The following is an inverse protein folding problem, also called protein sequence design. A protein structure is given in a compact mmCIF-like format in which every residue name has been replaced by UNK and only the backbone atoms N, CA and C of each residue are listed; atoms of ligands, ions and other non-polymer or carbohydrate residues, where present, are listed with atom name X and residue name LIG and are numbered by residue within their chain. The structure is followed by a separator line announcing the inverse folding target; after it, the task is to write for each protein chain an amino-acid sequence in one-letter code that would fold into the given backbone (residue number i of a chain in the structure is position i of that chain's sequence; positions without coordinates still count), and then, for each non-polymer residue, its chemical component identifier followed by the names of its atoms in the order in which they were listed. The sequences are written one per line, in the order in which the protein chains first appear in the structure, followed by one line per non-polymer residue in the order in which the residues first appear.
data_IF_026000176195
#
_entry.id   IF_026000176195
#
_cell.length_a   1.000
_cell.length_b   1.000
_cell.length_c   1.000
_cell.angle_alpha   90.00
_cell.angle_beta   90.00
_cell.angle_gamma   90.00
#
_symmetry.space_group_name_H-M   'P 1'
#
loop_
_entity.id
_entity.type
_entity.pdbx_description
1 polymer ?
#
# COMPACT_ATOMS: atom_id res chain seq x y z
N UNK A 1 16.10 2.57 -7.97
CA UNK A 1 16.29 3.67 -8.53
C UNK A 1 14.51 4.30 -8.92
N UNK A 2 14.14 5.37 -8.74
CA UNK A 2 12.85 5.37 -9.72
C UNK A 2 13.85 6.01 -10.59
N UNK A 3 13.09 5.14 -12.17
CA UNK A 3 13.50 5.92 -13.19
C UNK A 3 12.83 7.01 -13.44
N UNK A 4 13.13 8.24 -13.42
CA UNK A 4 12.82 9.45 -13.36
C UNK A 4 13.38 9.55 -14.73
N UNK A 5 12.49 9.90 -15.83
CA UNK A 5 12.85 9.64 -17.22
C UNK A 5 13.91 10.76 -17.26
N UNK A 6 14.92 10.32 -18.26
CA UNK A 6 15.83 11.35 -18.42
C UNK A 6 15.53 12.72 -19.05
N UNK A 7 14.13 13.02 -19.21
CA UNK A 7 13.24 13.99 -19.91
C UNK A 7 13.01 14.53 -18.35
N UNK A 8 12.31 13.87 -17.37
CA UNK A 8 11.76 14.70 -15.89
C UNK A 8 13.21 14.99 -14.95
N UNK A 9 14.15 14.19 -15.30
CA UNK A 9 15.28 14.92 -14.52
C UNK A 9 16.13 16.01 -15.41
N UNK A 10 16.23 15.87 -16.57
CA UNK A 10 16.93 17.42 -17.38
C UNK A 10 15.48 18.30 -16.66
N UNK A 11 14.27 18.16 -17.12
CA UNK A 11 13.69 19.41 -16.80
C UNK A 11 13.71 19.95 -15.21
N UNK A 12 13.89 18.56 -13.88
CA UNK A 12 14.07 19.60 -13.08
C UNK A 12 15.20 19.79 -12.77
N UNK A 13 16.52 19.60 -13.34
CA UNK A 13 17.74 20.24 -13.63
C UNK A 13 17.67 21.97 -14.06
N UNK A 14 16.85 22.04 -15.16
CA UNK A 14 16.77 22.84 -15.92
C UNK A 14 15.91 24.02 -14.83
N UNK A 15 15.06 24.04 -14.16
CA UNK A 15 14.32 24.52 -13.27
C UNK A 15 14.99 24.85 -12.27
N UNK A 16 15.97 23.55 -11.66
CA UNK A 16 16.84 24.43 -11.01
C UNK A 16 17.80 25.53 -11.20
N UNK A 17 18.68 25.33 -12.25
CA UNK A 17 19.15 26.01 -12.55
C UNK A 17 18.69 27.24 -12.88
N UNK A 18 16.97 27.43 -13.41
CA UNK A 18 16.45 28.58 -13.77
C UNK A 18 16.33 29.65 -12.24
N UNK A 19 15.90 28.63 -11.26
CA UNK A 19 15.60 29.23 -9.92
C UNK A 19 17.17 29.72 -8.92
N UNK A 20 18.06 28.95 -9.25
CA UNK A 20 19.45 29.50 -8.76
C UNK A 20 19.92 31.14 -9.77
N UNK A 21 19.72 31.05 -10.64
CA UNK A 21 20.06 32.48 -11.07
C UNK A 21 19.14 33.40 -10.56
N UNK A 22 17.86 33.14 -10.84
CA UNK A 22 17.13 34.06 -10.55
C UNK A 22 17.44 34.98 -9.01
N UNK A 23 17.39 33.75 -8.10
CA UNK A 23 18.11 33.95 -6.43
C UNK A 23 19.43 34.45 -6.63
N UNK A 24 20.40 34.31 -7.31
CA UNK A 24 21.56 35.10 -7.28
C UNK A 24 21.23 36.62 -7.54
N UNK A 25 20.25 36.78 -8.63
CA UNK A 25 20.03 38.43 -9.03
C UNK A 25 18.80 39.15 -8.10
N UNK A 26 18.19 38.22 -7.39
CA UNK A 26 18.04 38.95 -6.49
C UNK A 26 18.28 39.35 -4.86
N UNK A 27 19.85 38.27 -4.79
CA UNK A 27 20.12 38.22 -3.77
C UNK A 27 21.67 39.87 -4.01
N UNK A 28 21.78 39.44 -5.35
CA UNK A 28 22.89 41.02 -5.21
C UNK A 28 22.11 42.41 -5.64
N UNK A 29 20.75 42.09 -6.15
CA UNK A 29 20.08 43.59 -5.88
C UNK A 29 19.68 44.00 -4.54
N UNK A 30 19.80 42.88 -3.51
CA UNK A 30 19.30 43.19 -2.04
C UNK A 30 20.57 43.63 -1.33
N UNK A 31 22.17 43.06 -1.48
CA UNK A 31 23.22 43.34 -0.87
C UNK A 31 23.92 44.79 -1.53
N UNK A 32 23.46 45.40 -3.12
CA UNK A 32 23.52 46.43 -3.25
C UNK A 32 25.42 46.99 -3.02
N UNK A 33 26.06 46.03 -4.06
CA UNK A 33 26.95 46.39 -4.58
C UNK A 33 27.51 47.29 -5.38
N UNK A 34 26.91 48.40 -4.98
CA UNK A 34 27.25 49.71 -6.20
C UNK A 34 28.61 49.99 -5.91
N UNK A 35 29.33 49.55 -6.86
CA UNK A 35 30.93 49.59 -7.34
C UNK A 35 30.94 51.12 -7.74
N UNK A 36 31.35 51.72 -6.72
CA UNK A 36 31.39 53.23 -6.65
C UNK A 36 33.08 53.40 -7.37
N UNK A 37 32.55 54.35 -8.23
CA UNK A 37 33.65 54.90 -9.10
C UNK A 37 35.12 55.32 -8.56
N UNK A 38 36.36 54.67 -8.86
CA UNK A 38 37.44 56.08 -8.72
C UNK A 38 38.11 55.29 -10.42
N UNK A 39 37.88 56.81 -10.70
CA UNK A 39 38.90 56.73 -12.46
C UNK A 39 40.29 56.38 -12.50
N UNK A 40 40.79 55.92 -13.72
CA UNK A 40 41.41 56.39 -14.89
C UNK A 40 41.78 55.81 -16.50
N UNK A 41 41.28 55.87 -17.72
CA UNK A 41 42.14 56.04 -18.34
C UNK A 41 42.29 54.63 -19.03
N UNK A 42 42.03 53.75 -19.78
CA UNK A 42 42.55 54.10 -21.57
C UNK A 42 41.66 53.38 -22.22
N UNK A 43 41.28 54.04 -23.40
CA UNK A 43 40.65 53.14 -24.91
C UNK A 43 41.13 51.89 -25.25
N UNK A 44 39.77 51.09 -25.02
CA UNK A 44 40.18 50.05 -26.10
C UNK A 44 38.67 49.98 -26.69
N UNK A 45 38.27 49.55 -28.21
CA UNK A 45 37.24 49.57 -28.34
C UNK A 45 37.07 48.12 -28.62
N UNK A 46 35.90 47.41 -27.86
CA UNK A 46 35.71 46.02 -27.90
C UNK A 46 34.38 45.86 -27.34
N UNK A 47 33.19 45.57 -27.98
CA UNK A 47 32.36 45.24 -27.05
C UNK A 47 32.04 44.01 -26.51
N UNK A 48 32.37 44.76 -24.77
CA UNK A 48 31.76 43.89 -23.97
C UNK A 48 30.72 43.49 -23.84
N UNK A 49 29.97 43.24 -23.80
CA UNK A 49 28.27 42.36 -23.22
C UNK A 49 28.72 42.77 -21.63
N UNK A 50 27.21 43.63 -21.49
CA UNK A 50 27.95 44.06 -19.91
C UNK A 50 27.28 42.53 -18.98
N UNK A 51 27.68 42.34 -17.70
CA UNK A 51 27.36 41.29 -16.92
C UNK A 51 25.80 40.51 -17.06
N UNK A 52 25.41 41.65 -16.78
CA UNK A 52 23.65 41.58 -16.94
C UNK A 52 22.80 41.20 -18.18
N UNK A 53 23.87 41.30 -19.51
CA UNK A 53 23.51 40.58 -21.11
C UNK A 53 23.83 39.20 -21.06
N UNK A 54 24.56 38.80 -20.56
CA UNK A 54 25.05 37.08 -20.46
C UNK A 54 24.52 36.58 -19.16
N UNK A 55 23.57 37.43 -18.32
CA UNK A 55 23.08 36.36 -17.32
C UNK A 55 21.44 36.68 -17.85
N UNK A 56 21.02 37.52 -19.05
CA UNK A 56 19.67 37.67 -19.69
C UNK A 56 19.64 36.34 -20.89
N UNK A 57 21.17 36.21 -21.38
CA UNK A 57 21.08 35.57 -22.05
C UNK A 57 21.19 34.11 -21.73
N UNK A 58 21.85 33.69 -20.57
CA UNK A 58 21.47 32.54 -19.61
C UNK A 58 20.22 31.92 -19.47
N UNK A 59 19.30 32.80 -19.34
CA UNK A 59 18.02 32.94 -18.49
C UNK A 59 17.40 32.55 -20.31
N UNK A 60 17.21 33.22 -21.24
CA UNK A 60 16.79 32.82 -22.05
C UNK A 60 17.20 31.31 -22.66
N UNK A 61 18.35 31.15 -22.82
CA UNK A 61 19.02 29.43 -23.07
C UNK A 61 17.89 28.77 -22.15
N UNK A 62 17.70 28.40 -20.81
CA UNK A 62 17.02 27.64 -20.23
C UNK A 62 15.88 27.85 -20.39
N UNK A 63 15.23 28.59 -20.42
CA UNK A 63 13.53 28.87 -21.21
C UNK A 63 14.08 28.49 -22.39
N UNK A 64 14.36 28.34 -23.02
CA UNK A 64 14.38 28.02 -24.28
C UNK A 64 14.54 26.24 -24.24
N UNK A 65 15.50 25.71 -23.78
CA UNK A 65 15.84 24.63 -23.22
C UNK A 65 14.52 23.76 -22.71
N UNK A 66 13.83 24.40 -21.46
CA UNK A 66 12.76 24.04 -20.89
C UNK A 66 11.66 24.18 -22.17
N UNK A 67 11.32 24.92 -23.02
CA UNK A 67 10.14 25.21 -23.85
C UNK A 67 10.67 24.13 -24.82
N UNK A 68 12.18 23.66 -25.65
CA UNK A 68 12.31 22.61 -26.80
C UNK A 68 11.99 21.18 -25.65
N UNK A 69 11.87 20.81 -24.52
CA UNK A 69 12.33 19.60 -24.03
C UNK A 69 10.46 19.70 -23.24
N UNK A 70 9.93 20.83 -22.91
CA UNK A 70 8.31 20.15 -23.14
C UNK A 70 7.82 20.29 -24.15
N UNK A 71 8.09 20.89 -25.35
CA UNK A 71 7.62 21.12 -26.63
C UNK A 71 7.71 19.34 -27.20
N UNK A 72 8.45 18.35 -26.47
CA UNK A 72 8.84 16.96 -27.32
C UNK A 72 8.42 16.06 -25.85
N UNK A 73 8.04 14.82 -26.20
CA UNK A 73 7.73 13.78 -25.28
C UNK A 73 8.78 13.16 -25.13
N UNK A 74 9.54 13.30 -25.81
CA UNK A 74 10.51 12.44 -26.09
C UNK A 74 12.25 13.01 -25.76
N UNK A 75 13.12 12.76 -25.59
CA UNK A 75 14.88 13.31 -25.38
C UNK A 75 15.19 12.85 -26.91
N UNK A 76 14.62 12.31 -27.90
CA UNK A 76 15.34 11.83 -28.84
C UNK A 76 14.40 10.70 -29.47
N UNK A 77 15.23 10.11 -30.75
CA UNK A 77 14.47 9.62 -31.76
C UNK A 77 13.79 8.20 -30.95
N UNK A 78 12.19 7.71 -30.56
CA UNK A 78 12.35 6.68 -30.00
C UNK A 78 12.75 5.49 -31.56
N UNK A 79 13.06 4.30 -31.51
CA UNK A 79 13.47 3.20 -31.94
C UNK A 79 12.30 2.78 -31.81
N UNK A 80 10.81 2.04 -32.22
CA UNK A 80 9.90 1.06 -32.01
C UNK A 80 10.51 -0.23 -31.94
N UNK A 81 10.40 -0.39 -30.74
CA UNK A 81 10.69 -1.81 -30.64
C UNK A 81 9.92 -2.82 -31.95
N UNK A 82 9.85 -3.70 -32.64
CA UNK A 82 9.09 -4.33 -33.64
C UNK A 82 7.89 -4.96 -32.70
N UNK A 83 6.48 -4.33 -33.52
CA UNK A 83 4.81 -5.01 -32.74
C UNK A 83 5.20 -6.39 -32.32
N UNK A 84 5.24 -6.80 -31.38
CA UNK A 84 4.47 -8.18 -31.15
C UNK A 84 4.44 -9.13 -32.97
N UNK A 85 4.98 -10.13 -33.42
CA UNK A 85 4.41 -11.12 -34.04
C UNK A 85 2.84 -11.47 -34.20
N UNK A 86 2.60 -11.20 -33.21
CA UNK A 86 0.77 -11.27 -32.79
C UNK A 86 0.58 -10.38 -32.46
N UNK A 87 -0.77 -10.34 -32.76
CA UNK A 87 -1.59 -8.76 -32.44
C UNK A 87 -2.29 -8.77 -31.39
N UNK A 88 -2.02 -7.78 -30.87
CA UNK A 88 -2.52 -7.72 -29.35
C UNK A 88 -3.80 -8.28 -29.26
N UNK A 89 -4.59 -8.06 -30.26
CA UNK A 89 -6.44 -8.98 -29.98
C UNK A 89 -5.89 -10.41 -29.82
N UNK A 90 -4.93 -11.05 -30.49
CA UNK A 90 -4.99 -12.32 -30.40
C UNK A 90 -4.05 -12.45 -29.31
N UNK A 91 -2.91 -12.29 -28.49
CA UNK A 91 -2.77 -12.33 -27.07
C UNK A 91 -3.73 -12.19 -26.65
N UNK A 92 -4.65 -11.34 -26.13
CA UNK A 92 -5.43 -10.92 -25.34
C UNK A 92 -6.61 -12.10 -25.41
N UNK A 93 -7.33 -12.90 -27.02
CA UNK A 93 -7.80 -14.23 -27.05
C UNK A 93 -7.15 -15.32 -26.88
N UNK A 94 -5.79 -15.63 -26.47
CA UNK A 94 -5.36 -16.48 -26.32
C UNK A 94 -4.71 -16.38 -24.78
N UNK A 95 -5.01 -15.21 -24.07
CA UNK A 95 -4.56 -15.39 -22.27
C UNK A 95 -6.40 -15.56 -22.03
N UNK A 96 -7.36 -14.87 -22.30
CA UNK A 96 -8.52 -14.80 -22.18
C UNK A 96 -9.57 -16.38 -21.97
N UNK A 97 -9.37 -16.51 -23.63
CA UNK A 97 -9.99 -17.93 -23.66
C UNK A 97 -9.39 -18.97 -24.51
N UNK A 98 -8.12 -19.80 -24.51
CA UNK A 98 -7.59 -20.70 -24.37
C UNK A 98 -6.55 -20.92 -23.40
N UNK A 99 -6.77 -20.06 -22.60
CA UNK A 99 -5.85 -21.08 -21.66
C UNK A 99 -6.98 -21.73 -20.12
N UNK A 100 -6.88 -22.70 -19.84
CA UNK A 100 -7.60 -23.27 -18.86
C UNK A 100 -8.24 -22.33 -17.71
N UNK A 101 -9.14 -22.85 -17.03
CA UNK A 101 -9.75 -21.50 -15.46
C UNK A 101 -8.35 -21.91 -14.62
N UNK A 102 -7.79 -22.94 -14.47
CA UNK A 102 -6.56 -23.35 -13.28
C UNK A 102 -5.33 -22.77 -13.74
N UNK A 103 -4.73 -22.97 -14.54
CA UNK A 103 -3.91 -21.97 -15.12
C UNK A 103 -4.38 -20.41 -15.25
N UNK A 104 -5.10 -19.88 -15.86
CA UNK A 104 -5.53 -18.68 -15.86
C UNK A 104 -5.70 -18.22 -14.33
N UNK A 105 -6.21 -19.05 -13.27
CA UNK A 105 -6.42 -18.75 -11.64
C UNK A 105 -4.93 -18.54 -11.01
N UNK A 106 -4.09 -19.44 -11.77
CA UNK A 106 -2.96 -19.25 -11.16
C UNK A 106 -2.15 -18.13 -11.70
N UNK A 107 -2.55 -17.75 -12.67
CA UNK A 107 -1.56 -16.15 -13.30
C UNK A 107 -2.07 -15.09 -13.08
N UNK A 108 -3.65 -15.14 -12.38
CA UNK A 108 -3.95 -14.08 -12.60
C UNK A 108 -4.82 -14.29 -10.89
N UNK A 109 -4.31 -15.12 -10.60
CA UNK A 109 -5.42 -15.10 -8.83
C UNK A 109 -6.50 -15.07 -8.51
N UNK A 110 -7.33 -14.79 -9.62
CA UNK A 110 -8.60 -15.14 -9.60
C UNK A 110 -9.74 -16.15 -10.75
N UNK A 111 -10.15 -16.66 -10.38
CA UNK A 111 -10.93 -17.80 -12.05
C UNK A 111 -11.89 -16.48 -12.94
N UNK A 112 -11.65 -16.81 -14.09
CA UNK A 112 -12.00 -16.24 -15.38
C UNK A 112 -13.33 -15.39 -15.11
N UNK A 113 -14.54 -16.11 -14.15
CA UNK A 113 -15.87 -15.43 -14.17
C UNK A 113 -15.61 -14.22 -13.15
N UNK A 114 -14.66 -14.79 -12.48
CA UNK A 114 -14.59 -13.19 -11.11
C UNK A 114 -13.82 -12.48 -12.01
N UNK A 115 -12.71 -12.51 -12.76
CA UNK A 115 -12.06 -11.62 -13.58
C UNK A 115 -13.03 -11.16 -14.56
N UNK A 116 -14.01 -11.65 -15.56
CA UNK A 116 -14.94 -10.91 -16.59
C UNK A 116 -15.99 -10.30 -15.49
N UNK A 117 -16.73 -10.50 -14.39
CA UNK A 117 -17.32 -9.68 -13.37
C UNK A 117 -16.74 -8.30 -12.99
N UNK A 118 -15.52 -8.29 -12.59
CA UNK A 118 -14.61 -7.57 -11.78
C UNK A 118 -14.24 -6.33 -13.23
N UNK A 119 -13.76 -6.85 -14.06
CA UNK A 119 -13.59 -6.28 -15.60
C UNK A 119 -14.96 -5.05 -16.15
N UNK A 120 -15.94 -6.08 -15.86
CA UNK A 120 -17.49 -5.04 -16.22
C UNK A 120 -17.74 -4.10 -15.09
N UNK A 121 -17.81 -4.39 -13.99
CA UNK A 121 -17.74 -3.25 -12.89
C UNK A 121 -17.48 -2.31 -12.80
N UNK A 122 -15.39 -2.61 -13.20
CA UNK A 122 -14.76 -1.21 -13.64
C UNK A 122 -14.63 -0.49 -15.05
N UNK A 123 -15.54 -0.91 -15.79
CA UNK A 123 -15.17 -1.06 -17.35
C UNK A 123 -15.47 0.92 -17.82
N UNK A 124 -16.51 1.32 -16.99
CA UNK A 124 -17.20 2.47 -17.02
C UNK A 124 -16.32 3.74 -16.43
N UNK A 125 -15.00 3.03 -15.79
CA UNK A 125 -14.55 4.16 -15.14
C UNK A 125 -13.46 5.11 -15.73
N UNK A 126 -13.77 6.47 -15.44
CA UNK A 126 -12.92 7.77 -16.55
C UNK A 126 -11.72 7.74 -16.51
N UNK A 127 -10.74 6.66 -15.58
CA UNK A 127 -9.35 6.44 -15.56
C UNK A 127 -9.17 5.69 -16.63
N UNK A 128 -10.24 4.79 -17.19
CA UNK A 128 -9.89 4.26 -18.67
C UNK A 128 -10.80 5.19 -19.87
N UNK A 129 -10.78 6.36 -19.95
CA UNK A 129 -11.01 6.91 -21.06
C UNK A 129 -9.64 7.73 -21.38
N UNK A 130 -9.11 7.99 -22.45
CA UNK A 130 -7.68 8.32 -23.34
C UNK A 130 -8.56 9.89 -23.76
N UNK A 131 -8.33 10.84 -23.68
CA UNK A 131 -8.07 12.09 -24.36
C UNK A 131 -6.98 12.00 -25.96
N UNK A 132 -6.51 11.11 -26.41
CA UNK A 132 -5.73 10.91 -27.31
C UNK A 132 -6.24 10.21 -28.82
N UNK A 133 -5.30 10.78 -29.82
CA UNK A 133 -5.48 10.07 -31.36
C UNK A 133 -5.51 8.62 -31.18
N UNK A 134 -4.94 7.83 -30.12
CA UNK A 134 -5.10 6.29 -30.45
C UNK A 134 -6.31 5.87 -30.00
N UNK A 135 -7.03 4.51 -29.95
CA UNK A 135 -7.71 3.95 -29.02
C UNK A 135 -7.69 3.73 -28.07
N UNK A 136 -8.43 3.89 -27.09
CA UNK A 136 -7.97 3.19 -25.53
C UNK A 136 -7.69 1.26 -25.76
N UNK A 137 -7.09 1.24 -24.90
CA UNK A 137 -6.56 -0.22 -24.50
C UNK A 137 -7.99 -1.22 -23.82
N UNK A 138 -8.46 -2.15 -23.97
CA UNK A 138 -9.24 -3.05 -23.33
C UNK A 138 -9.03 -3.21 -22.16
N UNK A 139 -10.11 -2.91 -21.14
CA UNK A 139 -9.65 -2.65 -19.41
C UNK A 139 -9.36 -4.26 -19.11
N UNK A 140 -10.03 -5.28 -20.18
CA UNK A 140 -9.42 -6.55 -20.01
C UNK A 140 -7.59 -6.85 -19.73
N UNK A 141 -7.70 -6.16 -20.54
CA UNK A 141 -5.80 -6.26 -21.06
C UNK A 141 -5.05 -5.39 -20.05
N UNK A 142 -5.54 -4.26 -19.48
CA UNK A 142 -4.91 -3.71 -18.13
C UNK A 142 -5.46 -3.92 -16.97
N UNK A 143 -6.28 -5.26 -16.77
CA UNK A 143 -6.36 -5.79 -15.58
C UNK A 143 -5.62 -7.11 -15.53
N UNK A 144 -5.52 -7.79 -16.63
CA UNK A 144 -4.51 -9.11 -16.42
C UNK A 144 -3.30 -8.71 -16.17
N UNK A 145 -2.89 -7.62 -17.02
CA UNK A 145 -1.11 -7.04 -16.46
C UNK A 145 -1.19 -6.59 -15.25
N UNK A 146 -2.44 -5.73 -14.53
CA UNK A 146 -2.51 -5.39 -13.04
C UNK A 146 -2.31 -6.58 -12.40
N UNK A 147 -3.23 -7.39 -12.58
CA UNK A 147 -3.22 -8.87 -11.41
C UNK A 147 -2.08 -9.92 -11.81
N UNK A 148 -1.87 -10.22 -12.95
CA UNK A 148 -0.40 -11.24 -12.59
C UNK A 148 0.88 -10.37 -11.64
N UNK A 149 0.55 -9.07 -12.00
CA UNK A 149 1.74 -7.70 -11.14
C UNK A 149 1.49 -8.27 -9.83
N UNK A 150 -0.40 -8.00 -9.14
CA UNK A 150 -0.68 -8.14 -7.47
C UNK A 150 -0.09 -10.07 -7.15
N UNK A 151 0.00 -10.09 -8.25
CA UNK A 151 0.28 -12.04 -7.94
C UNK A 151 1.22 -12.60 -8.27
N UNK A 152 2.26 -11.58 -8.24
CA UNK A 152 3.68 -11.86 -8.47
C UNK A 152 4.67 -11.25 -7.08
N UNK A 153 5.73 -12.03 -6.92
CA UNK A 153 6.62 -11.39 -5.69
C UNK A 153 7.93 -12.61 -6.62
N UNK A 154 9.18 -11.36 -5.67
CA UNK A 154 10.65 -12.18 -5.89
C UNK A 154 11.04 -11.30 -7.17
N UNK A 155 11.76 -12.42 -8.56
CA UNK A 155 11.92 -12.17 -9.45
C UNK A 155 10.89 -11.78 -10.53
N UNK A 156 9.67 -12.82 -10.72
CA UNK A 156 8.36 -12.50 -11.62
C UNK A 156 8.14 -11.43 -11.03
N UNK A 157 8.33 -10.56 -10.30
CA UNK A 157 7.53 -9.19 -10.16
C UNK A 157 8.16 -8.24 -10.80
N UNK A 158 9.30 -8.39 -11.53
CA UNK A 158 9.96 -6.94 -12.18
C UNK A 158 9.26 -7.10 -13.44
N UNK A 159 8.80 -5.62 -13.26
CA UNK A 159 8.56 -4.70 -14.40
C UNK A 159 8.98 -5.43 -15.88
N UNK A 160 10.46 -5.85 -16.26
CA UNK A 160 11.21 -6.16 -17.29
C UNK A 160 10.86 -7.78 -17.67
N UNK A 161 10.07 -8.06 -16.68
CA UNK A 161 9.73 -9.78 -16.81
C UNK A 161 7.93 -9.69 -16.98
N UNK A 162 7.81 -8.58 -16.49
CA UNK A 162 6.02 -8.60 -17.20
C UNK A 162 5.77 -7.85 -18.29
N UNK A 163 6.92 -6.84 -18.44
CA UNK A 163 6.88 -6.59 -19.86
C UNK A 163 7.27 -7.80 -21.35
N UNK A 164 8.01 -8.77 -20.78
CA UNK A 164 8.28 -9.34 -21.57
C UNK A 164 6.86 -10.71 -21.47
N UNK A 165 6.71 -10.79 -20.60
CA UNK A 165 5.30 -11.84 -20.81
C UNK A 165 4.15 -11.04 -21.49
N UNK A 166 3.69 -9.98 -21.25
CA UNK A 166 2.58 -9.54 -22.13
C UNK A 166 3.09 -8.50 -23.53
N UNK A 167 4.13 -8.62 -23.56
CA UNK A 167 4.94 -8.03 -24.69
C UNK A 167 4.67 -6.47 -24.71
N UNK A 168 4.62 -5.78 -24.02
CA UNK A 168 4.34 -3.89 -23.99
C UNK A 168 5.77 -3.82 -23.30
N UNK A 169 5.47 -2.75 -23.18
CA UNK A 169 6.27 -1.61 -23.02
C UNK A 169 6.89 -1.74 -21.14
N UNK A 170 7.53 -1.31 -20.89
CA UNK A 170 7.66 -1.37 -18.76
C UNK A 170 6.64 -0.29 -18.35
N UNK A 171 6.47 1.21 -19.01
CA UNK A 171 6.01 2.44 -18.76
C UNK A 171 4.40 1.76 -18.93
N UNK A 172 4.08 0.94 -20.07
CA UNK A 172 3.03 0.42 -20.39
C UNK A 172 2.17 -0.61 -19.10
N UNK A 173 3.08 -1.26 -18.75
CA UNK A 173 2.78 -1.84 -17.30
C UNK A 173 2.62 -1.49 -15.95
N UNK A 174 3.57 0.03 -16.23
CA UNK A 174 2.96 0.72 -14.86
C UNK A 174 2.09 1.54 -15.19
N UNK A 175 1.81 2.01 -16.32
CA UNK A 175 0.42 2.61 -16.71
C UNK A 175 -0.79 2.15 -16.42
N UNK A 176 -0.93 0.75 -16.93
CA UNK A 176 -2.04 0.02 -16.31
C UNK A 176 -2.17 -0.63 -15.29
N UNK A 177 -1.40 -0.96 -14.63
CA UNK A 177 -1.43 -1.03 -12.97
C UNK A 177 -1.37 0.38 -12.48
N UNK A 178 -1.15 1.45 -12.92
CA UNK A 178 -1.87 2.72 -11.87
C UNK A 178 -3.29 2.94 -12.12
N UNK A 179 -3.73 2.83 -13.30
CA UNK A 179 -5.08 2.75 -14.21
C UNK A 179 -6.32 1.74 -13.13
N UNK A 180 -5.79 0.54 -13.05
CA UNK A 180 -6.50 -0.30 -12.73
C UNK A 180 -6.82 -0.28 -10.91
N UNK A 181 -5.84 0.03 -10.43
CA UNK A 181 -5.62 0.26 -8.77
C UNK A 181 -6.36 1.47 -8.47
N UNK A 182 -6.61 2.32 -9.48
CA UNK A 182 -7.62 3.41 -9.01
C UNK A 182 -9.01 3.01 -8.91
N UNK A 183 -9.37 2.17 -10.41
CA UNK A 183 -10.45 2.15 -10.29
C UNK A 183 -10.84 1.10 -9.57
N UNK A 184 -9.84 -0.03 -9.77
CA UNK A 184 -10.63 -0.98 -7.73
C UNK A 184 -10.62 -0.28 -6.38
N UNK A 185 -9.79 0.95 -6.26
CA UNK A 185 -9.88 1.50 -4.96
C UNK A 185 -11.16 2.06 -4.97
N UNK A 186 -12.21 2.68 -6.05
CA UNK A 186 -13.13 2.95 -6.01
C UNK A 186 -14.22 2.39 -5.97
N UNK A 187 -14.20 1.08 -5.43
CA UNK A 187 -15.08 -0.24 -5.28
C UNK A 187 -14.98 -0.22 -3.78
N UNK A 188 -13.51 0.50 -3.48
CA UNK A 188 -13.75 0.16 -1.53
C UNK A 188 -14.92 0.22 -0.97
N UNK A 189 -15.59 1.61 -1.56
CA UNK A 189 -16.85 2.15 -0.28
C UNK A 189 -17.60 1.11 -0.45
N UNK A 190 -17.75 -0.04 -1.33
CA UNK A 190 -18.89 -1.57 -1.69
C UNK A 190 -18.84 -2.86 -0.74
N UNK A 191 -17.33 -3.05 -0.90
CA UNK A 191 -16.85 -3.92 -0.50
C UNK A 191 -15.87 -4.49 1.10
N UNK A 192 -15.40 -3.22 1.50
CA UNK A 192 -14.36 -2.52 2.20
C UNK A 192 -15.29 -1.54 3.54
N UNK A 193 -15.97 -1.75 4.28
CA UNK A 193 -16.62 -0.88 4.80
C UNK A 193 -16.76 -1.45 6.50
N UNK A 194 -16.74 -0.47 6.99
CA UNK A 194 -17.08 -0.72 8.32
C UNK A 194 -18.17 -1.70 8.63
N UNK A 195 -18.81 -2.88 9.66
CA UNK A 195 -19.73 -3.09 9.41
C UNK A 195 -20.73 -1.78 10.07
N UNK A 196 -22.30 -2.23 9.49
CA UNK A 196 -23.31 -1.47 10.18
C UNK A 196 -23.66 -2.00 11.40
N UNK A 197 -24.43 -0.94 12.32
CA UNK A 197 -24.59 -1.82 13.27
C UNK A 197 -25.78 -2.89 13.49
N UNK A 198 -26.87 -3.31 12.68
CA UNK A 198 -27.60 -4.35 12.21
C UNK A 198 -25.92 -5.82 11.88
N UNK A 199 -25.43 -5.80 11.19
CA UNK A 199 -24.17 -6.21 10.58
C UNK A 199 -23.29 -6.96 11.82
N UNK A 200 -22.95 -5.80 12.78
CA UNK A 200 -21.99 -5.76 14.18
C UNK A 200 -23.25 -6.66 14.64
N UNK A 201 -24.37 -6.42 15.19
CA UNK A 201 -25.14 -7.05 16.08
C UNK A 201 -25.21 -8.67 15.16
N UNK A 202 -25.45 -9.00 14.20
CA UNK A 202 -25.41 -10.56 13.87
C UNK A 202 -24.14 -10.92 13.96
N UNK A 203 -22.94 -10.01 13.90
CA UNK A 203 -21.27 -10.87 14.47
C UNK A 203 -21.42 -11.34 15.83
N UNK A 204 -22.12 -10.23 16.61
CA UNK A 204 -22.32 -10.70 18.28
C UNK A 204 -23.20 -11.93 18.65
N UNK A 205 -24.27 -11.94 17.81
CA UNK A 205 -24.74 -13.11 18.25
C UNK A 205 -24.18 -14.61 17.71
N UNK A 206 -23.26 -14.50 16.88
CA UNK A 206 -22.81 -15.50 16.18
C UNK A 206 -21.28 -15.83 17.14
N UNK A 207 -20.59 -14.55 17.64
CA UNK A 207 -20.04 -14.93 18.68
C UNK A 207 -20.20 -15.37 19.98
N UNK A 208 -21.39 -15.01 20.59
CA UNK A 208 -21.90 -15.15 21.92
C UNK A 208 -22.38 -17.06 21.77
N UNK A 209 -22.26 -17.01 20.36
CA UNK A 209 -22.66 -19.45 20.41
C UNK A 209 -21.34 -19.53 20.95
N UNK A 210 -20.24 -18.92 21.38
CA UNK A 210 -18.64 -19.81 21.87
C UNK A 210 -18.45 -18.73 22.81
N UNK A 211 -19.14 -18.04 23.53
CA UNK A 211 -18.78 -16.98 24.58
C UNK A 211 -18.55 -15.86 25.05
N UNK A 212 -18.50 -15.36 23.27
CA UNK A 212 -17.72 -13.97 23.41
C UNK A 212 -18.96 -12.99 22.85
N UNK A 213 -19.80 -12.98 23.89
CA UNK A 213 -20.92 -11.80 23.39
C UNK A 213 -20.74 -10.08 23.95
N UNK A 214 -20.58 -9.38 22.64
CA UNK A 214 -20.44 -8.37 22.01
C UNK A 214 -19.61 -8.11 21.40
N UNK A 215 -18.44 -9.32 20.57
CA UNK A 215 -17.80 -9.31 19.88
C UNK A 215 -18.19 -9.04 18.11
N UNK A 216 -17.49 -8.09 17.69
CA UNK A 216 -18.17 -7.42 16.86
C UNK A 216 -17.30 -7.45 15.60
N UNK A 217 -15.79 -8.35 15.81
CA UNK A 217 -14.69 -8.73 14.88
C UNK A 217 -13.43 -9.09 15.39
N UNK A 218 -12.41 -9.64 14.45
CA UNK A 218 -11.12 -9.89 15.38
C UNK A 218 -10.26 -9.24 14.38
N UNK A 219 -9.09 -8.23 15.26
CA UNK A 219 -7.88 -7.67 14.86
C UNK A 219 -6.60 -8.15 14.99
N UNK A 220 -6.13 -7.71 13.43
CA UNK A 220 -4.37 -8.18 13.77
C UNK A 220 -3.87 -7.25 12.81
N UNK A 221 -2.31 -7.36 13.65
CA UNK A 221 -1.65 -6.57 12.31
C UNK A 221 -0.46 -7.40 11.47
N UNK A 222 0.26 -7.17 10.46
CA UNK A 222 1.06 -7.36 9.48
C UNK A 222 1.55 -6.56 9.15
N UNK A 223 3.27 -7.04 8.72
CA UNK A 223 4.08 -6.63 8.29
C UNK A 223 4.31 -6.83 6.69
N UNK A 224 3.86 -5.93 5.86
CA UNK A 224 4.12 -6.02 4.37
C UNK A 224 5.58 -5.76 3.92
N UNK A 225 6.18 -6.54 3.65
CA UNK A 225 8.09 -6.96 3.81
C UNK A 225 8.18 -5.71 2.26
N UNK A 226 9.01 -4.88 2.22
CA UNK A 226 10.07 -4.02 1.52
C UNK A 226 10.77 -4.74 0.58
N UNK A 227 10.74 -4.88 -0.69
CA UNK A 227 12.36 -5.29 -1.32
C UNK A 227 13.21 -4.42 -1.29
N UNK A 228 13.29 -3.25 -0.89
CA UNK A 228 13.92 -2.83 -0.93
C UNK A 228 14.16 -1.26 -0.01
N UNK A 229 14.90 -1.11 0.66
CA UNK A 229 15.13 0.18 1.81
C UNK A 229 14.07 1.65 1.08
N UNK A 230 13.16 2.33 1.91
CA UNK A 230 13.07 3.38 1.29
C UNK A 230 14.38 4.50 1.51
N UNK A 231 14.01 5.78 0.39
CA UNK A 231 15.25 6.22 0.27
C UNK A 231 15.39 7.48 1.55
N UNK A 232 14.49 7.74 1.99
CA UNK A 232 14.35 8.54 2.88
C UNK A 232 13.89 7.81 4.25
N UNK A 233 14.92 8.05 5.79
CA UNK A 233 14.53 7.87 6.84
C UNK A 233 14.57 6.11 6.48
N UNK A 234 15.21 5.08 6.12
CA UNK A 234 15.24 4.05 6.02
C UNK A 234 15.20 3.27 7.46
N UNK A 235 15.82 3.26 8.38
CA UNK A 235 15.75 3.19 9.89
C UNK A 235 14.24 2.95 10.31
N UNK A 236 13.17 3.87 9.86
CA UNK A 236 11.83 4.19 10.48
C UNK A 236 10.92 3.02 9.96
N UNK A 237 11.60 2.01 8.98
CA UNK A 237 10.70 0.97 7.80
C UNK A 237 11.63 -0.61 8.48
N UNK A 238 12.64 -0.27 8.96
CA UNK A 238 13.12 -1.43 9.44
C UNK A 238 12.27 -2.17 10.78
N UNK A 239 11.52 -3.36 10.64
CA UNK A 239 10.96 -3.93 11.62
C UNK A 239 12.15 -4.84 12.81
N UNK A 240 11.47 -5.09 13.73
CA UNK A 240 12.34 -5.93 14.53
C UNK A 240 12.30 -7.06 14.21
N UNK A 241 11.86 -7.59 13.17
CA UNK A 241 12.07 -8.57 12.39
C UNK A 241 13.04 -9.45 11.40
N UNK A 242 13.75 -7.89 10.99
CA UNK A 242 14.95 -7.77 10.22
C UNK A 242 14.75 -7.34 8.94
N UNK A 243 13.82 -6.62 8.62
CA UNK A 243 13.54 -6.44 7.27
C UNK A 243 12.60 -5.21 6.81
N UNK A 244 12.81 -4.40 6.18
CA UNK A 244 11.71 -3.27 6.26
C UNK A 244 10.45 -3.36 5.61
N UNK A 245 9.22 -2.96 5.98
CA UNK A 245 8.20 -3.30 6.12
C UNK A 245 7.19 -1.82 6.21
N UNK A 246 5.80 -2.08 6.01
CA UNK A 246 4.97 -1.72 6.00
C UNK A 246 3.92 -1.87 7.42
N UNK A 247 4.00 -1.42 8.12
CA UNK A 247 3.04 -2.19 9.22
C UNK A 247 1.30 -1.64 8.78
N UNK A 248 0.36 -2.84 8.79
CA UNK A 248 -0.81 -2.96 8.24
C UNK A 248 -2.21 -3.42 9.23
N UNK A 249 -2.69 -3.06 10.08
CA UNK A 249 -3.61 -3.53 10.68
C UNK A 249 -4.75 -3.63 10.28
N UNK A 250 -5.39 -4.74 10.46
CA UNK A 250 -6.90 -5.56 10.03
C UNK A 250 -7.34 -5.81 10.78
N UNK A 251 -8.90 -5.80 10.32
CA UNK A 251 -9.98 -6.06 11.29
C UNK A 251 -11.03 -7.40 10.02
N UNK A 252 -11.15 -8.45 10.42
CA UNK A 252 -12.16 -8.82 9.69
C UNK A 252 -13.26 -10.29 10.68
N UNK A 253 -14.40 -10.08 9.84
CA UNK A 253 -15.64 -10.37 10.54
C UNK A 253 -15.35 -12.02 10.81
N UNK A 254 -16.23 -13.07 10.85
CA UNK A 254 -16.43 -14.30 11.00
C UNK A 254 -16.08 -15.29 9.60
N UNK A 255 -16.12 -14.58 8.44
CA UNK A 255 -16.38 -14.95 7.18
C UNK A 255 -15.08 -14.24 6.31
N UNK A 256 -14.07 -13.78 6.90
CA UNK A 256 -12.75 -13.72 6.78
C UNK A 256 -13.10 -12.37 5.81
N UNK A 257 -14.20 -11.75 5.89
CA UNK A 257 -14.35 -10.28 5.04
C UNK A 257 -13.72 -9.39 5.98
N UNK A 258 -12.57 -8.48 5.21
CA UNK A 258 -11.92 -7.24 5.84
C UNK A 258 -13.13 -6.31 5.71
N UNK A 259 -13.04 -6.04 7.18
CA UNK A 259 -13.85 -4.91 7.31
C UNK A 259 -13.58 -3.49 7.90
N UNK A 260 -12.05 -3.71 7.94
CA UNK A 260 -11.18 -2.47 8.39
C UNK A 260 -9.86 -2.53 7.89
N UNK A 261 -9.39 -1.91 7.19
CA UNK A 261 -7.57 -1.70 7.10
C UNK A 261 -6.89 -0.32 7.23
N UNK A 262 -6.04 -0.58 7.98
CA UNK A 262 -5.34 0.82 8.31
C UNK A 262 -3.70 0.58 7.97
N UNK A 263 -3.13 1.56 6.96
CA UNK A 263 -1.58 1.05 6.12
C UNK A 263 -0.98 2.00 6.11
N UNK A 264 -0.15 1.96 5.82
CA UNK A 264 1.18 2.75 5.48
C UNK A 264 2.10 3.59 6.67
N UNK A 265 2.09 3.18 7.74
CA UNK A 265 2.70 3.29 9.04
C UNK A 265 4.32 2.52 8.73
N UNK A 266 5.68 3.34 9.19
CA UNK A 266 6.67 2.42 9.01
C UNK A 266 6.55 0.89 9.59
N UNK A 267 7.67 0.62 9.04
CA UNK A 267 7.76 -1.03 10.10
C UNK A 267 8.23 -0.83 11.36
N UNK A 268 9.16 0.11 12.09
CA UNK A 268 9.98 0.06 12.74
C UNK A 268 8.97 0.73 14.39
N UNK A 269 8.14 1.28 14.20
CA UNK A 269 7.04 1.91 15.05
C UNK A 269 6.39 0.41 15.89
N UNK A 270 6.34 0.58 17.56
CA UNK A 270 5.29 -0.77 17.75
C UNK A 270 4.14 -0.70 17.58
N UNK A 271 3.37 -1.29 17.68
CA UNK A 271 2.28 -1.79 17.64
C UNK A 271 0.77 -0.89 17.90
N UNK A 272 1.62 -0.92 19.64
CA UNK A 272 0.73 0.31 20.22
C UNK A 272 0.74 1.57 19.68
N UNK A 273 1.88 1.81 19.31
CA UNK A 273 2.34 3.54 18.32
C UNK A 273 1.32 3.38 17.34
N UNK A 274 0.86 2.74 16.45
CA UNK A 274 0.27 2.23 15.50
C UNK A 274 -1.27 2.31 15.73
N UNK A 275 -1.54 1.24 16.86
CA UNK A 275 -2.85 1.94 16.95
C UNK A 275 -3.36 2.92 17.68
N UNK A 276 -2.48 3.57 18.82
CA UNK A 276 -2.66 5.11 19.14
C UNK A 276 -3.09 6.28 18.06
N UNK A 277 -2.58 6.02 16.56
CA UNK A 277 -3.21 6.85 15.48
C UNK A 277 -4.34 6.14 14.70
N UNK A 278 -4.85 4.84 14.93
CA UNK A 278 -5.72 4.43 13.86
C UNK A 278 -7.22 4.99 14.54
N UNK A 279 -7.82 4.94 13.66
CA UNK A 279 -9.66 5.48 13.71
C UNK A 279 -10.40 4.73 15.17
N UNK A 280 -10.02 3.55 15.15
CA UNK A 280 -10.32 2.72 15.85
C UNK A 280 -10.09 2.95 17.68
N UNK A 281 -9.18 3.92 17.87
CA UNK A 281 -8.13 4.76 18.69
C UNK A 281 -8.94 5.91 19.25
N UNK A 282 -9.02 6.38 18.11
CA UNK A 282 -8.83 8.05 17.93
C UNK A 282 -10.46 8.35 18.38
N UNK A 283 -11.32 7.72 17.14
CA UNK A 283 -12.93 7.71 17.25
C UNK A 283 -13.79 6.49 17.85
N UNK A 284 -13.27 5.61 18.90
CA UNK A 284 -14.27 4.24 19.36
C UNK A 284 -15.96 4.54 18.29
N UNK A 285 -16.11 5.38 19.29
CA UNK A 285 -17.71 5.98 18.72
C UNK A 285 -17.97 5.78 17.35
N UNK A 286 -17.86 6.13 16.56
CA UNK A 286 -17.80 6.17 14.86
C UNK A 286 -17.86 4.32 14.31
N UNK A 287 -17.21 3.56 15.15
CA UNK A 287 -16.65 2.33 15.47
C UNK A 287 -17.74 1.39 16.30
N UNK A 288 -18.09 1.26 17.80
CA UNK A 288 -18.47 0.54 18.71
C UNK A 288 -19.77 1.31 19.07
N UNK A 289 -21.04 0.61 19.60
CA UNK A 289 -21.87 0.83 19.98
C UNK A 289 -21.72 0.19 21.49
N UNK A 290 -22.19 0.82 22.41
CA UNK A 290 -21.99 0.45 24.41
C UNK A 290 -21.69 -1.30 24.11
N UNK A 291 -20.80 -1.58 24.65
CA UNK A 291 -20.55 -3.10 24.92
C UNK A 291 -19.89 -4.06 23.74
N UNK A 292 -19.31 -3.51 22.67
CA UNK A 292 -19.23 -3.57 21.38
C UNK A 292 -17.61 -3.79 21.62
N UNK A 293 -17.18 -4.87 21.01
CA UNK A 293 -15.48 -5.03 21.16
C UNK A 293 -15.01 -5.87 20.02
N UNK A 294 -13.60 -5.79 19.69
CA UNK A 294 -12.62 -6.75 18.93
C UNK A 294 -11.86 -7.36 19.57
N UNK A 295 -11.76 -8.48 19.52
CA UNK A 295 -11.29 -9.99 19.97
C UNK A 295 -9.40 -9.61 19.13
N UNK A 296 -8.29 -9.54 19.93
CA UNK A 296 -6.75 -8.81 19.50
C UNK A 296 -6.09 -10.18 20.12
N UNK A 297 -4.54 -10.72 19.31
CA UNK A 297 -3.88 -11.41 20.29
C UNK A 297 -2.87 -10.62 21.40
N UNK A 298 -2.11 -10.97 22.09
CA UNK A 298 -1.61 -10.81 22.90
C UNK A 298 -0.28 -9.78 23.27
N UNK A 299 -0.33 -9.31 21.80
CA UNK A 299 0.59 -8.28 21.28
C UNK A 299 -0.38 -6.42 21.78
N UNK A 300 -1.57 -6.48 21.19
CA UNK A 300 -2.19 -5.65 21.54
C UNK A 300 -2.36 -5.27 22.64
N UNK A 301 -2.41 -3.77 23.10
CA UNK A 301 -2.68 -3.28 24.09
C UNK A 301 -4.11 -3.23 24.26
N UNK A 302 -4.81 -3.85 25.57
CA UNK A 302 -6.07 -4.02 25.73
C UNK A 302 -7.03 -2.32 26.08
N UNK A 303 -7.56 -2.60 25.80
CA UNK A 303 -8.88 -0.74 25.74
C UNK A 303 -9.71 -1.41 26.02
N UNK A 304 -11.19 -0.80 26.58
CA UNK A 304 -12.83 -1.30 26.13
C UNK A 304 -13.08 -1.45 25.25
N UNK A 305 -12.82 -1.09 23.98
CA UNK A 305 -12.79 -1.64 22.56
C UNK A 305 -11.56 -2.90 21.68
N UNK A 306 -10.88 -3.07 22.78
CA UNK A 306 -9.66 -4.21 22.63
C UNK A 306 -9.47 -4.69 23.61
N UNK A 307 -10.25 -6.41 23.31
CA UNK A 307 -9.95 -7.24 24.35
C UNK A 307 -8.56 -7.96 23.97
N UNK A 308 -7.76 -7.68 24.12
CA UNK A 308 -6.57 -8.60 23.59
C UNK A 308 -6.09 -9.88 24.85
N UNK A 309 -5.45 -10.84 24.31
CA UNK A 309 -4.98 -11.88 24.64
C UNK A 309 -4.23 -11.85 26.03
N UNK A 310 -4.27 -12.96 27.14
CA UNK A 310 -2.96 -12.51 27.82
C UNK A 310 -1.63 -13.01 27.87
N UNK A 311 -0.65 -11.91 27.91
CA UNK A 311 0.43 -12.44 27.62
C UNK A 311 1.45 -12.72 28.75
N UNK A 312 2.07 -13.47 28.40
CA UNK A 312 3.07 -14.57 29.04
C UNK A 312 3.62 -13.31 29.89
N UNK A 313 3.70 -13.51 31.20
CA UNK A 313 5.16 -12.27 31.61
C UNK A 313 6.90 -12.74 31.80
N UNK A 314 7.79 -11.99 31.60
CA UNK A 314 8.96 -12.19 31.36
C UNK A 314 8.73 -13.16 32.30
N UNK A 315 8.67 -13.25 34.00
CA UNK A 315 8.93 -14.13 34.94
C UNK A 315 7.85 -14.51 35.46
N UNK A 316 6.99 -15.56 35.22
CA UNK A 316 5.73 -16.41 36.31
C UNK A 316 5.46 -16.65 34.69
N UNK A 317 3.87 -17.25 35.10
CA UNK A 317 3.12 -18.22 34.27
C UNK A 317 1.52 -17.27 34.35
N UNK A 318 1.20 -17.76 33.87
CA UNK A 318 -0.23 -16.90 33.15
C UNK A 318 -1.44 -18.07 34.11
N UNK A 319 -2.04 -17.65 34.69
CA UNK A 319 -2.97 -18.24 35.89
C UNK A 319 -3.74 -19.08 34.77
N UNK A 320 -4.37 -20.34 35.68
CA UNK A 320 -5.00 -21.11 34.75
C UNK A 320 -6.25 -20.57 34.26
N UNK A 321 -6.97 -19.79 34.69
CA UNK A 321 -7.98 -19.11 34.05
C UNK A 321 -7.70 -18.05 32.79
N UNK A 322 -6.47 -17.35 33.21
CA UNK A 322 -6.11 -16.68 31.98
C UNK A 322 -5.65 -17.79 30.23
N UNK A 323 -4.81 -18.98 30.72
CA UNK A 323 -4.51 -19.74 29.94
C UNK A 323 -5.60 -20.66 29.25
N UNK A 324 -6.77 -20.59 29.97
CA UNK A 324 -8.23 -21.31 29.67
C UNK A 324 -8.74 -19.93 28.38
N UNK A 325 -8.61 -19.11 28.93
CA UNK A 325 -9.02 -18.15 28.18
C UNK A 325 -8.55 -17.67 26.91
N UNK A 326 -7.06 -17.71 26.83
CA UNK A 326 -6.66 -18.20 25.41
C UNK A 326 -6.56 -18.66 24.48
N UNK A 327 -6.84 -20.02 25.75
CA UNK A 327 -7.53 -21.20 24.50
C UNK A 327 -8.93 -20.91 23.79
N UNK A 328 -9.74 -20.39 24.61
CA UNK A 328 -10.74 -20.63 23.57
C UNK A 328 -10.85 -19.35 22.59
N UNK A 329 -9.46 -17.85 22.75
CA UNK A 329 -9.33 -16.85 21.88
C UNK A 329 -8.60 -17.43 20.66
N UNK A 330 -8.20 -18.41 20.68
CA UNK A 330 -6.89 -19.03 19.59
C UNK A 330 -7.90 -19.40 18.30
N UNK A 331 -9.03 -19.61 18.37
CA UNK A 331 -9.74 -19.75 17.81
C UNK A 331 -10.23 -18.27 16.58
N UNK A 332 -10.66 -17.35 17.16
CA UNK A 332 -10.28 -15.94 16.93
C UNK A 332 -9.39 -15.41 16.34
N UNK A 333 -8.05 -16.10 16.98
CA UNK A 333 -7.09 -15.57 16.22
C UNK A 333 -6.52 -16.13 15.20
N UNK A 334 -6.81 -17.54 14.77
CA UNK A 334 -6.78 -18.34 13.61
C UNK A 334 -7.69 -17.51 12.22
N UNK A 335 -9.19 -16.90 12.81
CA UNK A 335 -9.58 -16.99 11.56
C UNK A 335 -8.95 -15.51 11.16
N UNK A 336 -8.52 -14.59 11.86
CA UNK A 336 -7.71 -13.48 11.43
C UNK A 336 -6.45 -14.00 10.86
N UNK A 337 -5.59 -14.17 11.60
CA UNK A 337 -4.57 -15.02 10.53
C UNK A 337 -4.56 -16.01 9.78
N UNK A 338 -5.59 -16.85 9.32
CA UNK A 338 -6.60 -17.08 7.92
C UNK A 338 -6.63 -16.01 6.92
N UNK A 339 -7.28 -15.22 7.95
CA UNK A 339 -7.70 -13.97 6.50
C UNK A 339 -6.09 -12.78 5.98
N UNK A 340 -5.72 -12.81 6.76
CA UNK A 340 -4.31 -12.35 6.20
C UNK A 340 -3.40 -12.85 5.54
N UNK A 341 -3.26 -14.47 5.85
CA UNK A 341 -2.68 -15.81 5.26
C UNK A 341 -3.46 -15.39 3.64
N UNK A 342 -4.54 -15.95 3.36
CA UNK A 342 -5.20 -15.89 2.35
C UNK A 342 -4.98 -14.69 1.58
N UNK A 343 -5.36 -13.29 2.04
CA UNK A 343 -4.49 -12.13 1.70
C UNK A 343 -3.57 -12.00 1.02
N UNK A 344 -2.78 -12.37 1.58
CA UNK A 344 -1.15 -12.59 1.20
C UNK A 344 -0.45 -13.85 0.09
N UNK A 345 -1.33 -14.86 0.12
CA UNK A 345 -1.50 -16.44 -0.39
C UNK A 345 -1.96 -15.69 -1.95
N UNK A 346 -3.15 -14.77 -1.72
CA UNK A 346 -3.79 -14.34 -3.15
C UNK A 346 -2.88 -13.21 -3.86
N UNK A 347 -2.48 -12.56 -2.95
CA UNK A 347 -1.98 -11.45 -3.81
C UNK A 347 -0.22 -11.61 -3.28
N UNK A 348 0.55 -12.32 -3.63
CA UNK A 348 2.30 -12.58 -3.36
C UNK A 348 2.82 -11.10 -3.53
N UNK A 349 2.88 -10.44 -3.93
CA UNK A 349 3.58 -9.30 -3.79
C UNK A 349 3.43 -8.57 -2.46
N UNK A 350 2.50 -8.74 -1.74
CA UNK A 350 2.37 -8.51 -0.21
C UNK A 350 3.79 -9.35 0.78
N UNK A 351 4.30 -10.17 0.18
CA UNK A 351 5.67 -10.84 0.67
C UNK A 351 6.78 -10.53 0.42
N UNK A 352 6.76 -9.16 -0.40
CA UNK A 352 7.82 -8.56 -0.93
C UNK A 352 7.93 -7.68 -2.43
N UNK A 353 6.93 -6.43 -1.36
CA UNK A 353 6.72 -5.30 -2.45
C UNK A 353 7.87 -4.43 -2.88
N UNK A 354 8.08 -4.77 -4.46
CA UNK A 354 9.04 -4.38 -4.98
C UNK A 354 8.74 -3.15 -5.87
N UNK A 355 8.53 -1.92 -4.81
CA UNK A 355 7.82 -1.04 -5.13
C UNK A 355 9.44 0.11 -4.38
N UNK A 356 9.52 1.29 -5.54
CA UNK A 356 10.63 2.12 -4.52
C UNK A 356 9.75 3.14 -3.84
N UNK A 357 10.32 3.30 -2.26
CA UNK A 357 9.69 4.69 -1.81
C UNK A 357 10.63 5.88 -1.96
N UNK A 358 10.62 6.89 -2.83
CA UNK A 358 11.93 7.91 -2.38
C UNK A 358 10.64 9.20 -2.02
N UNK A 359 9.33 9.31 -1.98
CA UNK A 359 8.57 10.49 -1.42
C UNK A 359 7.34 10.16 -0.98
N UNK A 360 6.41 10.73 -0.83
CA UNK A 360 5.18 10.68 -0.43
C UNK A 360 4.45 10.25 -1.60
N UNK A 361 4.20 10.77 -3.06
CA UNK A 361 3.51 10.04 -4.06
C UNK A 361 4.09 8.06 -3.95
N UNK A 362 5.29 7.71 -3.65
CA UNK A 362 5.31 6.42 -3.93
C UNK A 362 4.63 5.54 -2.81
N UNK A 363 4.71 6.34 -1.49
CA UNK A 363 4.18 5.60 -0.13
C UNK A 363 2.95 5.90 -0.29
N UNK A 364 2.31 7.47 -1.32
CA UNK A 364 0.65 6.70 -1.49
C UNK A 364 0.28 5.04 -2.21
N UNK A 365 1.12 5.32 -3.35
CA UNK A 365 1.62 4.49 -4.26
C UNK A 365 1.78 2.91 -3.37
N UNK A 366 2.31 2.76 -2.56
CA UNK A 366 2.18 1.38 -1.72
C UNK A 366 1.25 1.06 -0.90
N UNK A 367 0.64 2.02 -0.39
CA UNK A 367 -0.60 2.36 0.21
C UNK A 367 -2.10 1.88 -0.61
N UNK A 368 -1.94 2.76 -1.43
CA UNK A 368 -2.87 2.54 -2.78
C UNK A 368 -3.05 0.65 -3.50
N UNK A 369 -1.39 0.18 -3.22
CA UNK A 369 -1.24 -1.41 -3.82
C UNK A 369 -2.10 -2.35 -2.63
N UNK A 370 -1.34 -1.65 -1.33
CA UNK A 370 -2.48 -2.60 -0.21
C UNK A 370 -3.74 -2.57 -0.09
N UNK A 371 -3.82 -1.41 -0.17
CA UNK A 371 -6.00 -1.35 0.39
C UNK A 371 -6.40 -2.05 -1.10
N UNK A 372 -5.71 -1.95 -2.46
CA UNK A 372 -6.43 -2.38 -3.67
C UNK A 372 -6.46 -4.50 -3.59
N UNK A 373 -5.23 -4.63 -3.04
CA UNK A 373 -5.30 -5.98 -2.50
C UNK A 373 -6.63 -6.76 -1.33
N UNK A 374 -6.70 -5.58 -0.14
CA UNK A 374 -7.72 -5.58 0.22
C UNK A 374 -8.78 -6.04 -0.45
N UNK A 375 -9.27 -4.70 -1.15
CA UNK A 375 -10.40 -4.98 -1.77
C UNK A 375 -10.78 -5.66 -2.78
N UNK A 376 -9.91 -6.07 -3.87
CA UNK A 376 -10.06 -7.55 -4.41
C UNK A 376 -10.21 -8.91 -3.65
N UNK A 377 -9.90 -8.72 -2.47
CA UNK A 377 -9.93 -9.82 -1.48
C UNK A 377 -11.21 -9.97 -1.17
N UNK A 378 -11.82 -8.72 -0.68
CA UNK A 378 -13.23 -9.08 -0.36
C UNK A 378 -14.14 -9.47 -1.43
N UNK A 379 -13.91 -8.77 -2.39
CA UNK A 379 -14.80 -8.77 -4.09
C UNK A 379 -14.92 -10.55 -4.35
N UNK A 380 -13.69 -11.30 -4.05
CA UNK A 380 -13.50 -12.66 -4.29
C UNK A 380 -13.93 -13.74 -3.44
N UNK A 381 -14.16 -12.78 -1.98
CA UNK A 381 -15.10 -13.55 -0.66
C UNK A 381 -16.21 -13.69 -1.28
N UNK A 382 -17.13 -12.62 -2.24
CA UNK A 382 -18.99 -12.69 -2.63
C UNK A 382 -18.94 -13.70 -3.06
N UNK A 383 -17.62 -14.40 -4.01
CA UNK A 383 -18.12 -15.01 -4.94
C UNK A 383 -17.76 -16.38 -5.26
N UNK A 384 -16.94 -16.82 -3.84
CA UNK A 384 -17.49 -18.62 -3.81
C UNK A 384 -16.32 -19.30 -4.09
N UNK A 385 -15.06 -18.70 -4.63
CA UNK A 385 -13.74 -19.68 -5.59
C UNK A 385 -12.53 -19.06 -4.82
N UNK A 386 -12.31 -19.35 -3.32
CA UNK A 386 -10.73 -19.25 -3.15
C UNK A 386 -10.57 -20.44 -2.34
N UNK A 387 -9.70 -21.69 -2.51
CA UNK A 387 -8.93 -22.35 -2.15
C UNK A 387 -7.24 -22.86 -2.54
N UNK A 388 -6.37 -21.22 -2.68
CA UNK A 388 -5.43 -21.82 -3.11
C UNK A 388 -4.73 -22.55 -1.75
N UNK A 389 -4.72 -24.30 -1.67
CA UNK A 389 -4.22 -24.66 -0.13
C UNK A 389 -3.13 -24.56 0.61
N UNK A 390 -3.88 -24.15 1.69
CA UNK A 390 -2.87 -23.92 3.07
C UNK A 390 -1.72 -23.43 2.55
N UNK A 391 -0.87 -21.57 2.30
CA UNK A 391 0.15 -21.86 2.32
C UNK A 391 0.31 -21.83 3.22
N UNK A 392 0.89 -22.91 4.55
CA UNK A 392 1.61 -22.80 5.38
C UNK A 392 2.48 -21.93 5.69
N UNK A 393 2.13 -20.37 5.88
CA UNK A 393 2.89 -19.49 6.96
C UNK A 393 4.13 -19.58 8.14
N UNK A 394 4.87 -20.33 6.98
CA UNK A 394 5.83 -20.85 8.64
C UNK A 394 6.05 -19.96 9.30
N UNK A 395 5.74 -20.06 10.38
CA UNK A 395 6.28 -19.91 11.95
C UNK A 395 5.50 -18.30 11.61
N UNK A 396 4.83 -17.92 12.57
CA UNK A 396 4.62 -17.16 13.35
C UNK A 396 5.44 -17.10 14.46
N UNK A 397 7.07 -16.61 14.16
CA UNK A 397 7.85 -16.98 15.32
C UNK A 397 7.65 -15.95 16.52
N UNK A 398 6.98 -16.85 17.37
CA UNK A 398 7.02 -16.31 19.00
C UNK A 398 8.07 -16.28 19.25
N UNK A 399 9.08 -15.59 18.66
CA UNK A 399 10.31 -15.03 19.04
C UNK A 399 9.61 -13.82 20.19
N UNK A 400 9.52 -14.03 21.42
CA UNK A 400 9.20 -12.79 22.46
C UNK A 400 11.06 -12.12 22.33
N UNK A 401 11.00 -11.39 21.36
CA UNK A 401 12.41 -10.34 21.60
C UNK A 401 11.66 -9.22 22.79
N UNK A 402 12.54 -9.89 23.52
CA UNK A 402 12.10 -8.82 25.55
C UNK A 402 13.04 -7.52 25.07
N UNK A 403 12.58 -6.72 24.29
CA UNK A 403 12.72 -4.80 24.53
C UNK A 403 11.82 -3.97 24.69
N UNK A 404 12.34 -3.73 26.19
CA UNK A 404 11.36 -2.74 26.42
C UNK A 404 12.30 -1.40 25.90
N UNK A 405 10.90 -0.92 25.28
CA UNK A 405 10.52 0.72 25.23
C UNK A 405 9.27 0.90 25.36
N UNK A 406 8.42 1.28 26.37
CA UNK A 406 7.35 1.81 26.81
C UNK A 406 5.76 1.04 26.10
N UNK A 407 5.18 0.15 26.06
CA UNK A 407 4.24 -0.47 26.10
C UNK A 407 3.88 0.20 26.80
N UNK A 408 2.48 1.19 25.90
CA UNK A 408 1.39 2.05 26.94
C UNK A 408 0.81 0.63 27.97
N UNK A 409 0.79 0.79 28.92
CA UNK A 409 -0.24 0.24 29.99
C UNK A 409 -1.58 0.43 29.37
N UNK A 410 -2.42 -1.51 29.69
CA UNK A 410 -3.58 -1.18 29.14
C UNK A 410 -4.36 -0.51 30.44
N UNK A 411 -5.16 0.61 30.31
CA UNK A 411 -6.07 1.39 30.81
C UNK A 411 -6.59 0.36 31.78
N UNK A 412 -7.29 0.76 33.03
CA UNK A 412 -7.51 0.62 34.08
C UNK A 412 -9.23 0.09 33.06
N UNK A 413 -9.84 0.68 32.79
CA UNK A 413 -11.55 -0.01 32.22
C UNK A 413 -11.18 -1.03 31.10
N UNK A 414 -9.85 -1.07 30.25
CA UNK A 414 -9.37 -2.23 29.46
C UNK A 414 -9.32 -3.71 30.02
N UNK A 415 -8.43 -3.19 31.57
CA UNK A 415 -8.11 -4.35 32.17
C UNK A 415 -9.78 -5.39 33.16
N UNK A 416 -10.37 -4.37 33.15
CA UNK A 416 -12.19 -4.23 33.55
C UNK A 416 -12.70 -5.15 33.23
N UNK A 417 -12.49 -4.56 31.17
CA UNK A 417 -13.57 -5.06 30.40
C UNK A 417 -13.14 -6.59 29.77
N UNK A 418 -11.37 -7.11 29.99
CA UNK A 418 -10.81 -7.99 29.93
C UNK A 418 -11.02 -8.56 31.02
N UNK A 419 -11.17 -8.49 32.02
CA UNK A 419 -11.56 -9.90 33.05
C UNK A 419 -13.29 -10.13 33.27
N UNK A 420 -14.10 -8.65 32.90
CA UNK A 420 -15.54 -9.06 32.47
C UNK A 420 -15.66 -10.59 31.79
N UNK A 421 -14.86 -9.51 30.15
CA UNK A 421 -15.21 -10.85 28.90
C UNK A 421 -14.25 -12.23 29.26
N UNK A 422 -13.41 -12.17 30.61
CA UNK A 422 -12.63 -13.59 31.11
C UNK A 422 -13.70 -14.40 31.62
N UNK A 423 -14.57 -13.41 32.87
CA UNK A 423 -15.20 -14.58 33.33
C UNK A 423 -17.04 -14.76 32.60
N UNK A 424 -16.91 -14.30 31.43
CA UNK A 424 -18.23 -14.73 30.69
C UNK A 424 -17.99 -15.83 30.00
N UNK A 425 -16.71 -15.94 29.30
CA UNK A 425 -16.10 -16.91 27.91
C UNK A 425 -16.23 -18.21 29.50
N UNK A 426 -15.11 -18.18 30.41
CA UNK A 426 -15.17 -19.19 31.80
C UNK A 426 -16.46 -19.72 31.84
N UNK A 427 -17.14 -18.88 32.43
CA UNK A 427 -18.75 -19.29 32.87
C UNK A 427 -19.61 -19.70 31.50
N UNK A 428 -19.14 -19.45 30.72
CA UNK A 428 -20.32 -20.05 29.42
C UNK A 428 -19.75 -21.26 28.91
N UNK A 429 -18.61 -22.09 29.28
CA UNK A 429 -17.81 -23.47 28.92
C UNK A 429 -17.47 -24.10 30.71
N UNK A 430 -17.67 -23.53 31.67
CA UNK A 430 -17.86 -24.25 32.99
C UNK A 430 -19.15 -25.06 32.70
#
# INVERSE_FOLDING_TARGET
MVRTSKRQALIKAIKAALVNVLIADMINDLVGFDEDDSSDDDSTDGSSLDEEDFKWMQIEDLLSYLHAVHSQRYLGPRQPTQPAPLDHDQSENLMINQIDDENFKQEFRMSRTSFLKLCEHISNDPVFQNNSNGPQRPVREQLMVTLKRLGCSGNEASIDVLSRFFRLETGTVELYTNRCLMAILRLRSEVLNWPTAKERKAISVEQAKVGFNGCVGFINATLIPLSIAPSKNPGDFYSTKGFFAISTVIVCDGQQNITYLYTGWPGGPSLSRVMSHSGLTLKPVDFFSPGEYLLANSAFTTTPTIVAGYKKPSQGQLTEEEDRFNAHLLRSQALIENCIGTLKGRFQSLNGLRLRIDGKKDQIRVNAWIMACAVLHNFLNQEDEFDFGHVVTEVSDNSNSATNRTAQRATLGGQEQREKITNQVLGFHA
#
